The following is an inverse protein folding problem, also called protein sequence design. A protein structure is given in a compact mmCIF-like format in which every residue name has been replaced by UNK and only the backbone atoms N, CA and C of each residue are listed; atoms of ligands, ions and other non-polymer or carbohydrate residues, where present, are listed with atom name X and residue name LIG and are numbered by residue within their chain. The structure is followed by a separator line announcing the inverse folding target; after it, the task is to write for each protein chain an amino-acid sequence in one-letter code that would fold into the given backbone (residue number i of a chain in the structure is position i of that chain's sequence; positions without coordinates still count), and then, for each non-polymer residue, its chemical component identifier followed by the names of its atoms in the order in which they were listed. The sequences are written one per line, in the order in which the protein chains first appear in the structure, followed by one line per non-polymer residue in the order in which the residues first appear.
data_IF_375829545016
#
_entry.id   IF_375829545016
#
_cell.length_a   1.000
_cell.length_b   1.000
_cell.length_c   1.000
_cell.angle_alpha   90.00
_cell.angle_beta   90.00
_cell.angle_gamma   90.00
#
_symmetry.space_group_name_H-M   'P 1'
#
loop_
_entity.id
_entity.type
_entity.pdbx_description
1 polymer ?
#
# COMPACT_ATOMS: atom_id res chain seq x y z
N UNK A 1 -19.20 3.31 -1.35
CA UNK A 1 -17.40 3.41 -1.07
C UNK A 1 -16.71 4.68 -1.26
N UNK A 2 -16.19 5.13 -0.95
CA UNK A 2 -15.83 6.40 -0.91
C UNK A 2 -14.03 6.27 -1.00
N UNK A 3 -13.28 6.83 -1.79
CA UNK A 3 -11.56 7.00 -1.38
C UNK A 3 -11.61 8.53 -0.59
N UNK A 4 -10.94 8.12 0.11
CA UNK A 4 -10.73 9.48 1.59
C UNK A 4 -9.61 10.60 0.91
N UNK A 5 -8.71 9.77 -0.23
CA UNK A 5 -7.49 10.67 -0.18
C UNK A 5 -6.65 9.71 -1.09
N UNK A 6 -6.41 10.69 -2.24
CA UNK A 6 -5.23 10.23 -3.22
C UNK A 6 -3.86 11.03 -3.50
N UNK A 7 -2.94 10.38 -2.93
CA UNK A 7 -1.56 11.01 -3.30
C UNK A 7 -0.99 10.77 -4.55
N UNK A 8 -0.38 11.30 -5.12
CA UNK A 8 0.17 11.23 -6.80
C UNK A 8 0.09 12.67 -7.62
N UNK A 9 0.84 12.50 -9.03
CA UNK A 9 1.31 11.86 -9.45
C UNK A 9 2.38 10.95 -8.56
N UNK A 10 2.99 9.76 -8.24
CA UNK A 10 4.33 9.25 -7.45
C UNK A 10 4.95 8.55 -8.71
N UNK A 11 6.17 8.25 -8.80
CA UNK A 11 7.40 7.48 -9.10
C UNK A 11 8.02 8.18 -10.55
N UNK A 12 8.03 8.00 -11.79
CA UNK A 12 8.48 8.56 -13.19
C UNK A 12 7.62 8.46 -14.05
N UNK A 13 6.99 9.41 -14.64
CA UNK A 13 6.35 9.04 -16.21
C UNK A 13 7.23 7.68 -17.42
N UNK A 14 6.19 7.13 -17.81
CA UNK A 14 6.56 6.82 -18.74
C UNK A 14 6.87 7.47 -20.06
N UNK A 15 8.64 6.76 -20.25
CA UNK A 15 9.11 7.56 -21.76
C UNK A 15 8.13 7.39 -23.02
N UNK A 16 7.59 8.04 -23.84
CA UNK A 16 6.65 8.01 -25.00
C UNK A 16 7.26 9.33 -25.91
N UNK A 17 7.60 8.30 -27.20
CA UNK A 17 7.93 9.02 -28.14
C UNK A 17 7.61 8.05 -29.70
N UNK A 18 7.59 8.17 -30.71
CA UNK A 18 7.60 7.86 -31.78
C UNK A 18 8.78 6.61 -31.92
N UNK A 19 8.38 5.54 -31.69
CA UNK A 19 9.56 4.43 -31.73
C UNK A 19 9.57 3.93 -32.89
N UNK A 20 8.25 3.89 -33.96
CA UNK A 20 7.75 2.85 -35.14
C UNK A 20 6.79 2.24 -34.94
N UNK A 21 6.97 1.05 -34.74
CA UNK A 21 5.92 0.04 -34.88
C UNK A 21 6.36 -0.60 -33.05
N UNK A 22 4.98 -0.21 -32.44
CA UNK A 22 5.25 -0.74 -30.65
C UNK A 22 4.73 -2.06 -30.17
N UNK A 23 4.91 -2.80 -29.84
CA UNK A 23 3.79 -3.99 -29.18
C UNK A 23 3.34 -3.95 -27.89
N UNK A 24 2.11 -3.62 -26.90
CA UNK A 24 1.83 -3.04 -25.75
C UNK A 24 0.96 -4.76 -25.58
N UNK A 25 1.83 -5.41 -24.35
CA UNK A 25 1.73 -6.73 -24.11
C UNK A 25 0.63 -6.64 -22.80
N UNK A 26 -0.39 -6.69 -22.75
CA UNK A 26 -1.43 -6.39 -21.20
C UNK A 26 -2.03 -8.13 -21.06
N UNK A 27 -1.46 -8.12 -19.30
CA UNK A 27 -2.13 -9.35 -19.14
C UNK A 27 -3.07 -8.95 -17.82
N UNK A 28 -4.38 -9.89 -17.65
CA UNK A 28 -5.11 -9.28 -16.69
C UNK A 28 -5.41 -8.22 -16.30
N UNK A 29 -5.38 -7.56 -15.51
CA UNK A 29 -5.60 -6.06 -14.82
C UNK A 29 -4.34 -5.19 -15.27
N UNK A 30 -3.34 -6.23 -15.47
CA UNK A 30 -2.38 -4.87 -16.38
C UNK A 30 -2.84 -4.05 -17.54
N UNK A 31 -4.07 -4.60 -18.08
CA UNK A 31 -4.41 -3.86 -19.50
C UNK A 31 -4.91 -2.24 -18.85
N UNK A 32 -5.44 -2.13 -17.62
CA UNK A 32 -5.91 -0.92 -16.73
C UNK A 32 -4.75 0.24 -16.96
N UNK A 33 -3.46 -0.19 -16.15
CA UNK A 33 -2.47 1.03 -16.38
C UNK A 33 -1.85 0.98 -18.51
N UNK A 34 -2.03 -0.20 -18.86
CA UNK A 34 -1.31 0.04 -19.93
C UNK A 34 -2.11 1.15 -20.66
N UNK A 35 -3.72 1.10 -21.12
CA UNK A 35 -4.39 1.60 -21.93
C UNK A 35 -4.30 3.14 -21.67
N UNK A 36 -3.77 3.75 -20.96
CA UNK A 36 -3.27 5.58 -21.01
C UNK A 36 -1.82 5.41 -21.53
N UNK A 37 -1.10 4.32 -21.67
CA UNK A 37 0.47 4.30 -22.42
C UNK A 37 0.32 3.87 -23.90
N UNK A 38 -0.93 2.67 -23.83
CA UNK A 38 -1.05 2.42 -25.49
C UNK A 38 -1.92 4.21 -26.38
N UNK A 39 -3.04 4.45 -25.62
CA UNK A 39 -3.04 6.39 -26.16
C UNK A 39 -2.55 7.05 -26.42
N UNK A 40 -1.22 7.37 -25.16
CA UNK A 40 -0.34 8.44 -25.89
C UNK A 40 0.39 7.90 -26.37
N UNK A 41 1.19 6.82 -26.99
CA UNK A 41 2.04 5.84 -27.77
C UNK A 41 1.40 6.00 -28.99
N UNK A 42 0.04 5.61 -29.61
CA UNK A 42 -0.66 6.22 -30.29
C UNK A 42 -1.05 8.04 -31.16
N UNK A 43 -0.86 9.12 -30.00
CA UNK A 43 -1.37 10.11 -30.15
C UNK A 43 0.55 10.91 -30.46
N UNK A 44 1.38 9.81 -30.07
CA UNK A 44 3.01 10.12 -30.55
C UNK A 44 3.38 9.71 -32.06
N UNK A 45 2.12 9.11 -32.51
CA UNK A 45 2.47 8.77 -34.24
C UNK A 45 2.68 6.83 -34.31
N UNK A 46 2.90 6.10 -33.14
CA UNK A 46 3.48 4.99 -32.96
C UNK A 46 2.35 3.76 -33.89
N UNK A 47 2.67 3.62 -34.59
CA UNK A 47 2.12 2.05 -35.20
C UNK A 47 1.77 0.88 -33.84
N UNK A 48 0.67 0.94 -32.99
CA UNK A 48 0.32 0.77 -32.01
C UNK A 48 -0.13 -0.88 -32.33
N UNK A 49 0.10 -2.29 -31.71
CA UNK A 49 0.09 -3.15 -31.85
C UNK A 49 -0.20 -4.19 -30.55
N UNK A 50 -1.62 -4.30 -29.81
CA UNK A 50 -1.97 -4.41 -28.49
C UNK A 50 -2.16 -5.97 -28.72
N UNK A 51 -1.55 -6.35 -27.34
CA UNK A 51 -1.66 -8.29 -27.00
C UNK A 51 -2.16 -8.23 -25.85
N UNK A 52 -3.18 -8.69 -25.93
CA UNK A 52 -4.57 -8.79 -24.72
C UNK A 52 -4.21 -9.92 -23.89
N UNK A 53 -4.18 -10.70 -22.58
CA UNK A 53 -4.14 -11.90 -22.16
C UNK A 53 -4.66 -12.16 -21.35
N UNK A 54 -5.76 -13.28 -21.32
CA UNK A 54 -5.90 -13.58 -20.03
C UNK A 54 -6.22 -15.05 -19.89
N UNK A 55 -6.28 -15.67 -18.73
CA UNK A 55 -6.82 -17.49 -18.89
C UNK A 55 -8.10 -17.51 -19.40
N UNK A 56 -9.53 -16.86 -19.53
CA UNK A 56 -10.19 -17.25 -19.89
C UNK A 56 -11.23 -16.06 -20.31
N UNK A 57 -11.88 -15.88 -21.55
CA UNK A 57 -12.77 -14.80 -21.42
C UNK A 57 -13.02 -13.75 -20.79
N UNK A 58 -13.57 -14.10 -19.83
CA UNK A 58 -14.19 -13.45 -18.48
C UNK A 58 -13.23 -12.74 -17.99
N UNK A 59 -12.01 -12.49 -17.84
CA UNK A 59 -10.77 -12.07 -17.69
C UNK A 59 -10.32 -10.88 -18.78
N UNK A 60 -10.48 -10.94 -20.10
CA UNK A 60 -10.17 -9.98 -20.88
C UNK A 60 -11.25 -8.75 -20.55
N UNK A 61 -10.36 -7.53 -20.13
CA UNK A 61 -11.03 -6.31 -19.73
C UNK A 61 -10.57 -5.47 -20.43
N UNK A 62 -10.88 -3.91 -20.96
CA UNK A 62 -11.23 -2.94 -21.50
C UNK A 62 -10.61 -3.70 -22.97
N UNK A 63 -11.56 -4.51 -23.54
CA UNK A 63 -10.82 -4.42 -24.93
C UNK A 63 -11.20 -3.14 -26.02
N UNK A 64 -12.65 -3.04 -25.64
CA UNK A 64 -13.44 -1.78 -26.45
C UNK A 64 -12.44 -0.85 -26.74
N UNK A 65 -11.85 -0.25 -25.39
CA UNK A 65 -10.77 1.18 -25.13
C UNK A 65 -9.85 0.51 -25.91
N UNK A 66 -8.68 -0.26 -25.99
CA UNK A 66 -7.78 -1.11 -26.41
C UNK A 66 -7.93 -0.71 -27.82
N UNK A 67 -8.84 -1.37 -28.63
CA UNK A 67 -9.03 -1.60 -29.79
C UNK A 67 -9.48 -0.14 -30.43
N UNK A 68 -10.20 0.73 -29.49
CA UNK A 68 -10.19 2.39 -30.66
C UNK A 68 -8.71 3.12 -30.40
N UNK A 69 -7.93 2.72 -30.05
CA UNK A 69 -6.44 3.36 -29.58
C UNK A 69 -5.67 2.43 -30.01
N UNK A 70 -5.16 1.39 -30.27
CA UNK A 70 -4.75 0.38 -31.10
C UNK A 70 -5.12 0.42 -32.70
N UNK A 71 -3.65 0.15 -33.31
CA UNK A 71 -4.18 -0.28 -35.01
C UNK A 71 -4.34 -2.02 -35.03
N UNK A 72 -3.82 -2.75 -34.16
CA UNK A 72 -4.51 -3.70 -34.17
C UNK A 72 -4.78 -4.75 -32.42
N UNK A 73 -5.70 -5.46 -32.51
CA UNK A 73 -5.22 -5.63 -31.11
C UNK A 73 -5.59 -7.46 -31.45
N UNK A 74 -5.02 -8.19 -30.79
CA UNK A 74 -4.68 -9.57 -31.04
C UNK A 74 -5.18 -10.27 -29.18
N UNK A 75 -5.96 -11.06 -29.06
CA UNK A 75 -6.46 -11.82 -27.74
C UNK A 75 -5.81 -13.33 -28.04
N UNK A 76 -5.64 -13.19 -26.51
CA UNK A 76 -4.98 -14.84 -26.43
C UNK A 76 -5.82 -15.55 -25.19
N UNK A 77 -5.92 -16.16 -25.02
CA UNK A 77 -6.81 -16.82 -23.76
C UNK A 77 -6.35 -18.45 -23.49
N UNK A 78 -5.62 -18.89 -22.21
CA UNK A 78 -4.88 -20.03 -22.19
C UNK A 78 -5.68 -21.15 -22.62
N UNK A 79 -7.36 -21.18 -21.91
CA UNK A 79 -8.21 -22.13 -22.33
C UNK A 79 -8.80 -22.04 -23.69
N UNK A 80 -8.49 -21.06 -24.59
CA UNK A 80 -8.90 -20.41 -25.93
C UNK A 80 -10.38 -20.61 -25.81
N UNK A 81 -10.83 -19.85 -24.76
CA UNK A 81 -12.22 -19.09 -24.75
C UNK A 81 -12.79 -18.37 -25.92
N UNK A 82 -11.88 -17.52 -26.06
CA UNK A 82 -11.59 -16.42 -26.57
C UNK A 82 -10.19 -15.85 -27.48
N UNK A 83 -10.71 -15.83 -28.66
CA UNK A 83 -9.39 -15.37 -29.51
C UNK A 83 -8.58 -16.34 -29.92
N UNK A 84 -7.14 -16.27 -29.69
CA UNK A 84 -6.46 -17.43 -30.19
C UNK A 84 -6.23 -17.94 -28.44
N UNK A 85 -5.79 -19.43 -28.54
CA UNK A 85 -5.57 -19.99 -27.80
C UNK A 85 -3.57 -20.07 -27.46
N UNK A 86 -3.51 -19.53 -26.31
CA UNK A 86 -2.21 -19.90 -26.50
C UNK A 86 -1.40 -18.50 -25.02
N UNK A 87 -0.34 -18.52 -25.00
CA UNK A 87 0.30 -17.31 -24.41
C UNK A 87 0.38 -15.95 -25.14
N UNK A 88 0.51 -15.35 -24.34
CA UNK A 88 0.77 -13.67 -24.30
C UNK A 88 1.86 -13.75 -25.29
N UNK A 89 3.15 -14.37 -24.88
CA UNK A 89 4.43 -14.56 -25.74
C UNK A 89 4.24 -15.12 -27.42
N UNK A 90 3.25 -16.02 -27.19
CA UNK A 90 3.07 -16.34 -28.81
C UNK A 90 2.52 -15.44 -29.52
N UNK A 91 1.09 -14.61 -29.27
CA UNK A 91 0.58 -13.03 -29.41
C UNK A 91 1.91 -12.15 -29.94
N UNK A 92 3.03 -12.02 -29.46
CA UNK A 92 4.20 -11.35 -29.51
C UNK A 92 4.68 -11.92 -30.70
N UNK A 93 5.58 -12.93 -30.62
CA UNK A 93 5.87 -13.48 -31.65
C UNK A 93 5.58 -13.91 -32.74
N UNK A 94 3.94 -13.94 -32.66
CA UNK A 94 3.32 -13.46 -34.10
C UNK A 94 3.63 -12.29 -34.89
N UNK A 95 3.74 -11.47 -34.23
CA UNK A 95 4.12 -9.59 -34.71
C UNK A 95 5.10 -9.87 -35.21
N UNK A 96 6.36 -10.37 -34.44
CA UNK A 96 7.95 -10.18 -34.57
C UNK A 96 7.87 -11.08 -36.14
N UNK A 97 7.49 -12.09 -36.24
CA UNK A 97 7.46 -12.86 -37.48
C UNK A 97 6.95 -12.02 -38.58
N UNK A 98 5.86 -11.52 -38.38
CA UNK A 98 5.55 -11.06 -39.58
C UNK A 98 5.52 -9.50 -39.73
N UNK A 99 6.19 -8.62 -38.95
CA UNK A 99 6.55 -7.01 -39.10
C UNK A 99 7.70 -7.06 -38.21
N UNK A 100 8.31 -6.04 -38.65
CA UNK A 100 9.41 -5.20 -37.56
C UNK A 100 8.82 -4.76 -36.42
N UNK A 101 9.46 -5.01 -35.48
CA UNK A 101 9.18 -4.40 -34.14
C UNK A 101 10.17 -3.53 -33.51
N UNK A 102 9.74 -2.33 -33.27
CA UNK A 102 11.22 -1.24 -32.64
C UNK A 102 10.80 -1.33 -31.34
N UNK A 103 10.02 -1.72 -30.67
CA UNK A 103 9.69 -1.77 -28.71
C UNK A 103 8.66 -2.40 -28.22
N UNK A 104 8.57 -3.35 -27.12
CA UNK A 104 7.59 -3.44 -26.57
C UNK A 104 7.51 -2.89 -25.39
N UNK A 105 6.17 -2.85 -24.83
CA UNK A 105 5.63 -2.49 -23.64
C UNK A 105 5.26 -3.83 -22.81
N UNK A 106 5.45 -4.30 -21.70
CA UNK A 106 4.94 -5.56 -20.91
C UNK A 106 4.59 -5.15 -19.76
N UNK A 107 3.06 -5.66 -19.59
CA UNK A 107 2.59 -5.13 -18.03
C UNK A 107 1.04 -6.03 -17.53
N UNK A 108 1.97 -6.74 -16.28
CA UNK A 108 0.92 -8.12 -15.98
C UNK A 108 1.51 -8.45 -15.21
N UNK A 109 1.36 -9.71 -14.61
CA UNK A 109 2.07 -11.05 -13.56
C UNK A 109 3.42 -10.87 -14.37
N UNK A 110 3.88 -10.76 -12.57
CA UNK A 110 5.70 -10.60 -12.93
C UNK A 110 6.15 -12.09 -13.55
N UNK A 111 5.86 -13.12 -14.03
CA UNK A 111 6.19 -14.21 -14.50
C UNK A 111 5.96 -13.83 -15.77
N UNK A 112 4.57 -13.76 -16.01
CA UNK A 112 4.86 -13.23 -17.75
C UNK A 112 5.12 -11.87 -18.77
N UNK A 113 5.72 -11.22 -17.29
CA UNK A 113 6.64 -10.02 -17.83
C UNK A 113 8.48 -10.90 -17.98
N UNK A 114 8.67 -11.25 -17.18
CA UNK A 114 10.10 -11.96 -17.50
C UNK A 114 10.10 -12.97 -18.68
N UNK A 115 8.78 -13.71 -19.04
CA UNK A 115 8.66 -14.35 -20.29
C UNK A 115 8.43 -13.70 -21.70
N UNK A 116 8.01 -12.49 -21.78
CA UNK A 116 8.06 -11.43 -22.59
C UNK A 116 9.35 -10.65 -22.96
N UNK A 117 10.02 -10.75 -21.60
CA UNK A 117 11.37 -9.99 -21.51
C UNK A 117 12.55 -11.15 -22.24
N UNK A 118 12.68 -12.69 -21.74
CA UNK A 118 13.29 -13.50 -22.36
C UNK A 118 13.24 -13.45 -23.89
N UNK A 119 11.98 -13.36 -24.45
CA UNK A 119 11.20 -13.34 -25.69
C UNK A 119 11.69 -12.24 -26.65
N UNK A 120 11.36 -11.32 -26.23
CA UNK A 120 12.26 -9.70 -26.74
C UNK A 120 13.27 -10.08 -27.22
N UNK A 121 14.21 -10.50 -26.31
CA UNK A 121 16.10 -10.22 -26.21
C UNK A 121 16.36 -11.25 -26.97
N UNK A 122 15.94 -12.34 -27.59
CA UNK A 122 16.59 -13.44 -28.40
C UNK A 122 15.84 -12.65 -30.00
N UNK A 123 14.93 -11.62 -29.90
CA UNK A 123 14.76 -10.64 -31.47
C UNK A 123 15.62 -9.01 -31.24
N UNK A 124 15.93 -9.24 -30.11
CA UNK A 124 17.03 -7.33 -29.99
C UNK A 124 15.89 -6.70 -29.78
N UNK A 125 14.71 -6.46 -29.58
CA UNK A 125 13.82 -5.77 -28.81
C UNK A 125 13.73 -4.65 -27.82
N UNK A 126 14.02 -4.01 -27.57
CA UNK A 126 13.81 -2.89 -26.53
C UNK A 126 12.71 -3.17 -25.80
N UNK A 127 12.51 -4.00 -24.01
CA UNK A 127 11.17 -4.21 -23.87
C UNK A 127 11.15 -3.21 -22.59
N UNK A 128 10.27 -2.42 -21.76
CA UNK A 128 10.05 -2.05 -21.11
C UNK A 128 8.61 -2.73 -20.40
N UNK A 129 9.06 -2.85 -18.42
CA UNK A 129 7.94 -3.67 -18.00
C UNK A 129 7.54 -2.76 -16.92
N UNK A 130 6.40 -2.75 -16.92
CA UNK A 130 5.78 -2.34 -15.44
C UNK A 130 5.99 -3.27 -14.10
N UNK A 131 6.41 -2.73 -13.25
CA UNK A 131 6.51 -3.90 -12.02
C UNK A 131 5.74 -3.78 -10.93
N UNK A 132 5.19 -4.34 -10.33
CA UNK A 132 4.40 -4.60 -9.42
C UNK A 132 5.19 -5.15 -8.45
N UNK A 133 6.06 -4.91 -7.81
CA UNK A 133 6.57 -5.23 -6.34
C UNK A 133 5.51 -5.35 -4.90
N UNK A 134 5.80 -6.12 -3.80
CA UNK A 134 5.19 -5.29 -2.56
C UNK A 134 5.72 -3.94 -2.28
N UNK A 135 4.52 -2.98 -2.30
CA UNK A 135 4.67 -1.63 -1.69
C UNK A 135 3.95 -1.18 -0.46
N UNK A 136 4.70 -0.52 0.12
CA UNK A 136 4.01 0.15 1.59
C UNK A 136 4.21 1.69 1.63
N UNK A 137 4.57 2.02 1.41
CA UNK A 137 4.43 3.99 1.58
C UNK A 137 4.46 4.58 0.47
N UNK A 138 4.61 3.99 -0.83
CA UNK A 138 5.03 4.49 -2.00
C UNK A 138 5.75 5.60 -2.56
N UNK A 139 6.58 5.98 -1.08
CA UNK A 139 7.51 7.26 -1.45
C UNK A 139 8.79 7.22 -1.61
N UNK A 140 9.02 6.04 -1.37
CA UNK A 140 10.31 5.34 -1.47
C UNK A 140 11.36 5.41 -0.03
N UNK A 141 10.87 5.71 1.12
CA UNK A 141 11.64 5.38 2.21
C UNK A 141 11.60 4.69 3.18
N UNK A 142 10.40 3.30 2.90
CA UNK A 142 10.50 2.41 3.58
C UNK A 142 11.26 0.91 2.48
N UNK A 143 11.77 1.33 1.38
CA UNK A 143 12.75 0.34 0.74
C UNK A 143 11.77 -1.33 0.23
N UNK A 144 10.55 -1.21 0.79
CA UNK A 144 9.50 -2.56 0.61
C UNK A 144 9.85 -3.38 -1.11
N UNK A 145 9.83 -1.36 -1.83
CA UNK A 145 9.76 -2.17 -3.22
C UNK A 145 10.89 -2.32 -4.08
N UNK A 146 12.07 -2.55 -3.22
CA UNK A 146 13.29 -2.46 -3.85
C UNK A 146 13.59 -3.40 -4.81
N UNK A 147 14.62 -3.24 -5.66
CA UNK A 147 14.72 -4.58 -6.77
C UNK A 147 16.02 -3.81 -7.46
N UNK A 148 16.91 -4.73 -8.00
CA UNK A 148 18.06 -4.70 -9.20
C UNK A 148 17.55 -4.71 -10.39
N UNK A 149 17.95 -3.66 -11.06
CA UNK A 149 18.19 -3.18 -12.87
C UNK A 149 19.59 -2.82 -12.86
N UNK A 150 19.93 -3.36 -13.64
CA UNK A 150 21.86 -3.67 -14.09
C UNK A 150 22.40 -3.56 -13.09
N UNK A 151 22.16 -3.85 -12.16
CA UNK A 151 23.62 -4.10 -10.98
C UNK A 151 22.99 -3.03 -9.89
N UNK A 152 21.96 -2.11 -9.95
CA UNK A 152 22.06 -1.11 -9.48
C UNK A 152 20.60 -1.36 -8.37
N UNK A 153 20.65 -1.11 -7.22
CA UNK A 153 18.93 -1.19 -6.25
C UNK A 153 18.47 0.32 -6.75
N UNK A 154 17.34 0.02 -6.47
CA UNK A 154 16.18 0.76 -7.80
C UNK A 154 14.99 0.80 -6.30
N UNK A 155 14.09 1.77 -6.63
CA UNK A 155 12.50 1.51 -5.94
C UNK A 155 11.36 1.84 -6.57
N UNK A 156 10.84 0.54 -6.99
CA UNK A 156 9.90 0.54 -7.67
C UNK A 156 9.02 2.17 -7.90
N UNK A 157 8.73 2.30 -6.44
CA UNK A 157 7.61 3.52 -6.76
C UNK A 157 8.26 5.06 -6.64
N UNK A 158 9.58 5.11 -7.16
CA UNK A 158 10.00 5.86 -7.12
C UNK A 158 11.08 6.36 -8.74
N UNK A 159 12.17 5.34 -8.78
CA UNK A 159 12.72 5.49 -10.03
C UNK A 159 11.42 4.70 -11.28
N UNK A 160 11.01 3.73 -10.71
CA UNK A 160 9.72 3.15 -12.03
C UNK A 160 8.55 3.97 -11.81
N UNK A 161 7.00 3.50 -12.19
CA UNK A 161 7.42 1.51 -12.05
C UNK A 161 7.73 1.02 -13.34
N UNK A 162 8.02 1.61 -14.55
CA UNK A 162 8.77 1.20 -15.83
C UNK A 162 10.03 1.19 -15.70
N UNK A 163 10.78 0.13 -16.45
CA UNK A 163 12.01 -0.42 -16.44
C UNK A 163 12.62 -1.33 -17.27
N UNK A 164 13.36 -1.21 -17.94
CA UNK A 164 14.41 -1.99 -19.04
C UNK A 164 14.10 -3.39 -18.38
N UNK A 165 13.24 -3.95 -19.04
CA UNK A 165 12.98 -5.49 -18.33
C UNK A 165 14.19 -6.54 -18.38
N UNK A 166 15.29 -6.57 -20.18
CA UNK A 166 16.15 -7.16 -20.07
C UNK A 166 17.26 -6.99 -18.57
N UNK A 167 17.27 -5.49 -17.96
CA UNK A 167 18.27 -5.42 -16.74
C UNK A 167 17.54 -5.86 -15.38
N UNK A 168 16.38 -6.66 -15.63
CA UNK A 168 15.88 -6.30 -14.25
C UNK A 168 16.44 -8.20 -13.67
N UNK A 169 16.52 -8.01 -12.57
CA UNK A 169 16.85 -9.17 -11.79
C UNK A 169 16.08 -10.07 -11.38
N UNK A 170 15.18 -10.44 -11.87
CA UNK A 170 13.84 -11.44 -12.08
C UNK A 170 13.98 -12.50 -10.73
N UNK A 171 15.01 -13.16 -10.16
CA UNK A 171 14.59 -14.11 -9.54
C UNK A 171 14.89 -13.25 -7.97
N UNK A 172 15.75 -12.46 -8.02
CA UNK A 172 15.24 -11.77 -6.88
C UNK A 172 14.22 -11.26 -6.69
N UNK A 173 13.52 -10.33 -7.84
CA UNK A 173 11.89 -10.22 -7.53
C UNK A 173 11.17 -11.20 -7.40
N UNK A 174 10.82 -12.48 -7.18
CA UNK A 174 10.62 -13.61 -7.34
C UNK A 174 10.62 -13.64 -5.93
N UNK A 175 11.52 -14.00 -5.30
CA UNK A 175 12.47 -14.49 -4.11
C UNK A 175 11.42 -12.95 -2.86
N UNK A 176 11.75 -12.01 -3.77
CA UNK A 176 10.91 -10.80 -2.22
C UNK A 176 9.36 -10.77 -2.30
N UNK A 177 8.84 -11.32 -3.77
CA UNK A 177 7.30 -11.20 -3.57
C UNK A 177 6.82 -12.66 -3.02
N UNK A 178 7.59 -13.04 -3.15
CA UNK A 178 7.20 -14.28 -2.30
C UNK A 178 7.27 -14.86 -0.89
N UNK A 179 7.97 -13.74 0.20
CA UNK A 179 8.54 -13.58 1.12
C UNK A 179 7.06 -14.34 2.27
N UNK A 180 6.03 -13.72 1.38
CA UNK A 180 5.01 -13.68 2.99
C UNK A 180 3.90 -14.36 2.38
N UNK A 181 3.88 -15.27 1.09
CA UNK A 181 3.66 -16.17 0.73
C UNK A 181 2.69 -17.37 1.97
N UNK A 182 3.61 -17.77 2.99
CA UNK A 182 2.97 -18.75 3.55
C UNK A 182 2.17 -18.75 4.67
N UNK A 183 2.52 -16.83 5.39
CA UNK A 183 1.22 -16.34 6.22
C UNK A 183 -0.17 -16.27 5.54
N UNK A 184 0.03 -15.47 3.78
CA UNK A 184 -1.11 -14.91 3.30
C UNK A 184 -1.72 -15.93 3.00
N UNK A 185 -1.20 -17.41 2.82
CA UNK A 185 -1.67 -18.72 2.50
C UNK A 185 -2.51 -18.76 3.85
N UNK A 186 -1.84 -18.90 4.89
CA UNK A 186 -2.70 -19.19 6.55
C UNK A 186 -3.92 -18.48 6.66
N UNK A 187 -3.67 -17.09 7.13
CA UNK A 187 -4.85 -15.93 6.77
C UNK A 187 -5.24 -16.21 5.90
N UNK A 188 -5.12 -16.59 4.72
CA UNK A 188 -6.65 -16.89 4.12
C UNK A 188 -7.37 -18.29 4.29
N UNK A 189 -6.74 -18.94 4.30
CA UNK A 189 -7.40 -20.43 4.84
C UNK A 189 -7.77 -20.02 6.59
N UNK A 190 -7.46 -19.21 7.44
CA UNK A 190 -8.58 -18.82 8.52
C UNK A 190 -9.36 -17.52 7.94
N UNK A 191 -9.79 -16.68 6.75
CA UNK A 191 -10.73 -16.17 6.39
C UNK A 191 -12.08 -16.96 5.72
N UNK A 192 -11.40 -17.93 4.69
CA UNK A 192 -12.27 -18.99 4.07
C UNK A 192 -12.83 -19.59 4.72
N UNK A 193 -12.47 -20.52 5.96
CA UNK A 193 -12.83 -21.09 7.27
C UNK A 193 -14.24 -20.08 7.95
N UNK A 194 -13.75 -18.65 8.23
CA UNK A 194 -14.63 -18.07 8.86
C UNK A 194 -15.68 -18.14 8.04
N UNK A 195 -15.74 -17.38 6.91
CA UNK A 195 -16.61 -17.36 6.23
C UNK A 195 -17.74 -18.41 5.82
N UNK A 196 -17.39 -19.78 5.53
CA UNK A 196 -17.99 -20.62 5.26
C UNK A 196 -18.95 -21.12 7.18
N UNK A 197 -18.53 -20.52 8.20
CA UNK A 197 -19.01 -20.84 9.33
C UNK A 197 -20.18 -19.71 9.40
N UNK A 198 -20.10 -18.56 8.64
CA UNK A 198 -20.99 -17.54 9.24
C UNK A 198 -21.87 -17.49 8.68
N UNK A 199 -23.17 -17.85 9.53
CA UNK A 199 -24.64 -17.59 8.96
C UNK A 199 -24.95 -16.56 9.09
N UNK A 200 -26.31 -15.96 7.64
CA UNK A 200 -26.34 -14.19 8.12
C UNK A 200 -27.02 -14.28 9.77
N UNK A 201 -27.11 -14.81 10.46
CA UNK A 201 -27.46 -14.53 11.82
C UNK A 201 -26.22 -14.39 12.87
N UNK A 202 -25.10 -14.94 12.68
CA UNK A 202 -23.41 -14.66 13.20
C UNK A 202 -23.35 -13.28 12.81
N UNK A 203 -23.26 -13.20 11.22
CA UNK A 203 -22.65 -11.34 11.34
C UNK A 203 -23.67 -10.41 11.79
N UNK A 204 -25.14 -10.63 11.95
CA UNK A 204 -25.79 -10.01 13.36
C UNK A 204 -25.07 -10.01 14.47
N UNK A 205 -24.73 -11.23 15.11
CA UNK A 205 -24.64 -11.32 16.76
C UNK A 205 -23.05 -11.05 16.81
N UNK A 206 -21.69 -11.27 16.07
CA UNK A 206 -20.62 -10.62 15.70
C UNK A 206 -19.99 -9.37 16.02
N UNK A 207 -21.37 -8.54 16.14
CA UNK A 207 -21.22 -7.25 17.03
C UNK A 207 -21.41 -6.92 17.61
N UNK A 208 -21.53 -7.92 18.46
CA UNK A 208 -22.06 -7.80 20.08
C UNK A 208 -21.12 -8.37 21.11
N UNK A 209 -20.36 -8.86 21.29
CA UNK A 209 -19.28 -9.68 22.55
C UNK A 209 -17.87 -8.80 22.90
N UNK A 210 -17.65 -7.56 22.08
CA UNK A 210 -16.88 -6.83 22.61
C UNK A 210 -17.55 -5.61 23.50
N UNK A 211 -17.91 -5.79 24.80
CA UNK A 211 -18.52 -4.31 25.34
C UNK A 211 -19.87 -3.64 25.10
N UNK A 212 -21.13 -4.34 25.44
CA UNK A 212 -22.42 -3.89 25.45
C UNK A 212 -22.78 -2.23 24.97
N UNK A 213 -21.79 -1.81 24.18
CA UNK A 213 -22.20 -0.62 23.42
C UNK A 213 -21.98 -0.84 21.81
N UNK A 214 -23.25 -0.28 21.27
CA UNK A 214 -23.49 -0.75 20.08
C UNK A 214 -22.14 0.92 19.47
N UNK A 215 -21.33 -0.07 18.67
CA UNK A 215 -20.34 0.99 17.70
C UNK A 215 -21.01 1.57 16.89
N UNK A 216 -21.71 3.17 17.19
CA UNK A 216 -21.96 4.08 16.58
C UNK A 216 -20.48 4.70 16.53
N UNK A 217 -19.68 4.91 16.06
CA UNK A 217 -18.40 5.87 15.78
C UNK A 217 -18.82 6.45 14.60
N UNK A 218 -19.80 7.57 14.43
CA UNK A 218 -19.87 8.51 13.80
C UNK A 218 -19.56 9.85 14.51
N UNK A 219 -18.52 10.40 15.42
CA UNK A 219 -18.52 11.56 16.18
C UNK A 219 -17.86 12.61 14.41
N UNK A 220 -17.94 13.56 14.05
CA UNK A 220 -17.68 14.47 13.07
C UNK A 220 -16.27 14.30 13.54
N UNK A 221 -15.71 14.21 12.42
CA UNK A 221 -14.12 14.93 12.52
C UNK A 221 -13.76 16.38 13.29
N UNK A 222 -14.71 17.38 12.64
CA UNK A 222 -14.65 18.65 13.35
C UNK A 222 -15.16 18.51 14.80
N UNK A 223 -15.85 17.84 15.88
CA UNK A 223 -15.90 17.95 16.95
C UNK A 223 -14.47 16.95 17.58
N UNK A 224 -14.69 15.55 16.54
CA UNK A 224 -12.84 14.85 17.24
C UNK A 224 -12.05 15.67 17.85
N UNK A 225 -11.52 17.17 16.89
CA UNK A 225 -10.79 18.05 16.59
C UNK A 225 -10.60 19.15 17.43
N UNK A 226 -11.72 19.20 17.76
CA UNK A 226 -12.33 20.58 18.72
C UNK A 226 -12.08 20.44 20.09
N UNK A 227 -10.80 21.24 20.87
CA UNK A 227 -10.44 21.28 21.99
C UNK A 227 -11.63 21.42 22.65
N UNK A 228 -12.59 22.26 22.58
CA UNK A 228 -13.67 22.77 23.42
C UNK A 228 -14.99 21.77 23.69
N UNK A 229 -15.03 20.65 22.58
CA UNK A 229 -15.65 19.68 22.58
C UNK A 229 -15.74 18.77 24.19
N UNK A 230 -17.85 18.73 24.28
CA UNK A 230 -17.84 18.64 25.60
C UNK A 230 -17.45 17.09 26.75
N UNK A 231 -16.71 16.05 25.39
CA UNK A 231 -15.91 14.99 26.17
C UNK A 231 -14.64 15.46 26.17
N UNK A 232 -14.18 16.69 25.44
CA UNK A 232 -12.71 16.47 25.93
C UNK A 232 -12.38 17.59 27.17
N UNK A 233 -13.33 18.28 27.03
CA UNK A 233 -13.48 19.33 28.26
C UNK A 233 -13.91 18.32 30.16
N UNK A 234 -14.64 17.55 29.44
CA UNK A 234 -15.45 16.47 30.71
C UNK A 234 -14.07 16.13 31.78
N UNK A 235 -12.84 15.11 30.36
CA UNK A 235 -11.62 14.86 30.29
C UNK A 235 -10.74 15.59 31.28
N UNK A 236 -10.45 16.81 31.09
CA UNK A 236 -9.69 17.67 31.40
C UNK A 236 -9.96 17.78 32.53
N UNK A 237 -11.46 18.22 32.84
CA UNK A 237 -12.08 18.95 34.33
C UNK A 237 -12.04 17.47 35.36
N UNK A 238 -11.95 15.70 35.15
CA UNK A 238 -11.94 14.90 35.71
C UNK A 238 -10.10 14.83 35.86
N UNK A 239 -9.18 15.24 35.94
CA UNK A 239 -8.03 15.07 36.61
C UNK A 239 -6.97 16.68 36.39
N UNK A 240 -6.86 16.91 37.55
CA UNK A 240 -6.25 18.05 37.44
C UNK A 240 -4.77 18.18 36.58
N UNK A 241 -3.67 18.98 36.11
CA UNK A 241 -2.47 18.78 35.50
C UNK A 241 -1.41 18.58 36.67
N UNK A 242 -1.15 18.36 37.56
CA UNK A 242 -0.36 17.81 38.75
C UNK A 242 -0.29 16.42 39.28
N UNK A 243 -2.10 15.91 38.86
CA UNK A 243 -1.89 14.41 38.93
C UNK A 243 -1.78 13.65 37.64
N UNK A 244 -1.92 14.74 36.33
CA UNK A 244 -1.67 13.97 35.47
C UNK A 244 -0.32 14.24 35.05
N UNK A 245 0.98 15.24 35.47
CA UNK A 245 2.17 14.97 35.28
C UNK A 245 3.11 13.65 36.12
N UNK A 246 1.98 13.72 37.60
CA UNK A 246 2.61 12.25 38.29
C UNK A 246 2.68 11.44 38.02
N UNK A 247 1.78 10.92 36.83
CA UNK A 247 2.02 9.64 36.52
C UNK A 247 2.78 9.15 36.13
N UNK A 248 3.72 8.12 36.63
CA UNK A 248 4.62 7.44 36.04
C UNK A 248 4.88 6.86 34.15
N UNK A 249 6.04 6.99 33.47
CA UNK A 249 5.31 6.68 32.04
C UNK A 249 5.24 5.10 31.96
N UNK A 250 4.53 4.58 31.68
CA UNK A 250 4.29 3.35 31.20
C UNK A 250 5.45 2.64 30.58
N UNK A 251 5.94 1.67 31.26
CA UNK A 251 6.92 1.30 29.52
C UNK A 251 6.27 0.13 28.90
N UNK A 252 6.76 0.30 27.96
CA UNK A 252 6.35 -0.47 26.74
C UNK A 252 7.02 -2.38 26.56
N UNK A 253 5.89 -2.88 26.12
CA UNK A 253 6.34 -4.17 26.86
C UNK A 253 7.13 -4.81 25.32
N UNK A 254 8.25 -5.95 25.86
CA UNK A 254 9.04 -6.28 24.95
C UNK A 254 9.41 -7.63 25.06
N UNK A 255 9.37 -8.21 23.68
CA UNK A 255 9.78 -9.66 24.02
C UNK A 255 11.04 -9.96 24.99
N UNK A 256 10.92 -11.36 25.72
CA UNK A 256 11.64 -11.85 26.37
C UNK A 256 13.45 -11.72 25.59
N UNK A 257 14.55 -11.45 26.02
CA UNK A 257 15.94 -10.91 25.36
C UNK A 257 16.38 -12.40 24.69
N UNK A 258 15.98 -13.21 25.19
CA UNK A 258 16.15 -14.62 25.17
C UNK A 258 15.69 -15.34 23.86
N UNK A 259 13.88 -15.06 23.71
CA UNK A 259 13.20 -15.10 23.07
C UNK A 259 13.70 -14.93 21.29
N UNK A 260 13.54 -13.44 21.62
CA UNK A 260 13.72 -12.39 20.10
C UNK A 260 14.68 -12.80 19.45
N UNK A 261 16.14 -13.55 20.52
CA UNK A 261 17.32 -13.79 19.87
C UNK A 261 17.05 -15.13 18.87
N UNK A 262 16.13 -15.62 18.73
CA UNK A 262 15.59 -16.69 18.25
C UNK A 262 14.82 -16.36 17.17
N UNK A 263 13.79 -15.67 16.99
CA UNK A 263 12.81 -15.11 16.61
C UNK A 263 13.65 -14.08 15.57
N UNK A 264 13.33 -13.93 13.95
CA UNK A 264 13.68 -12.85 13.20
C UNK A 264 12.51 -12.26 12.72
N UNK A 265 10.85 -12.66 12.63
CA UNK A 265 9.54 -12.67 11.98
C UNK A 265 8.92 -11.46 12.82
N UNK A 266 9.07 -11.78 14.15
CA UNK A 266 8.33 -11.16 15.43
C UNK A 266 8.69 -9.60 15.66
N UNK A 267 8.06 -8.61 15.77
CA UNK A 267 7.99 -7.49 16.57
C UNK A 267 8.52 -7.56 18.08
N UNK A 268 9.78 -7.00 17.85
CA UNK A 268 10.43 -6.89 19.69
C UNK A 268 9.83 -6.34 20.67
N UNK A 269 9.18 -5.38 19.89
CA UNK A 269 8.32 -4.14 21.22
C UNK A 269 6.84 -4.91 20.40
N UNK A 270 6.07 -5.05 21.55
CA UNK A 270 4.79 -5.74 21.94
C UNK A 270 3.62 -4.82 21.67
N UNK A 271 4.39 -3.43 22.01
CA UNK A 271 3.15 -2.49 22.46
C UNK A 271 2.19 -2.42 23.82
N UNK A 272 1.64 -1.69 23.98
CA UNK A 272 0.18 -1.43 25.41
C UNK A 272 -0.84 -2.30 24.96
N UNK A 273 -1.00 -3.17 26.53
CA UNK A 273 -2.62 -3.18 26.43
C UNK A 273 -3.33 -1.89 26.46
N UNK A 274 -4.40 -2.04 26.19
CA UNK A 274 -5.39 -1.20 26.27
C UNK A 274 -5.63 -0.34 27.56
N UNK A 275 -5.25 -1.25 28.56
CA UNK A 275 -5.36 -0.60 29.93
C UNK A 275 -3.93 0.00 30.46
N UNK A 276 -2.94 -0.24 29.74
CA UNK A 276 -1.33 0.85 29.78
C UNK A 276 -1.76 1.92 28.83
N UNK A 277 -2.55 1.54 27.29
CA UNK A 277 -2.54 2.86 26.63
C UNK A 277 -3.34 3.83 27.09
N UNK A 278 -4.49 3.33 27.72
CA UNK A 278 -5.80 4.36 28.70
C UNK A 278 -4.79 5.37 29.55
N UNK A 279 -3.68 4.29 30.57
CA UNK A 279 -3.15 5.26 31.67
C UNK A 279 -2.37 6.32 30.91
N UNK A 280 -1.11 5.61 29.80
CA UNK A 280 0.05 6.47 29.49
C UNK A 280 -0.94 7.52 29.19
N UNK A 281 -2.07 7.56 28.12
CA UNK A 281 -2.69 8.91 27.56
C UNK A 281 -3.47 9.96 28.80
N UNK A 282 -3.62 9.42 30.38
CA UNK A 282 -3.34 10.24 31.16
C UNK A 282 -2.72 11.08 31.64
N UNK A 283 -1.78 11.37 30.88
CA UNK A 283 -0.60 11.98 31.07
C UNK A 283 -0.58 13.74 30.06
N UNK A 284 -1.45 12.82 29.19
CA UNK A 284 -1.20 14.61 28.40
C UNK A 284 -2.14 15.21 28.83
N UNK A 285 -1.39 16.78 28.88
CA UNK A 285 -2.48 17.76 29.35
C UNK A 285 -3.62 18.46 28.86
N UNK A 286 -3.75 17.93 27.52
CA UNK A 286 -4.23 18.65 26.47
C UNK A 286 -3.71 20.38 26.09
N UNK A 287 -2.93 20.21 25.72
CA UNK A 287 -2.47 21.84 25.92
C UNK A 287 -3.29 23.01 25.42
N UNK A 288 -3.37 24.15 25.62
CA UNK A 288 -3.76 24.90 24.22
C UNK A 288 -3.35 25.52 23.01
N UNK A 289 -1.58 25.20 22.93
CA UNK A 289 -0.84 25.70 21.97
C UNK A 289 -0.01 23.91 22.25
N UNK A 290 -0.35 23.17 21.58
CA UNK A 290 0.52 22.31 21.86
C UNK A 290 1.25 21.61 20.68
N UNK A 291 2.51 22.00 21.43
CA UNK A 291 4.29 22.40 20.55
C UNK A 291 4.67 20.94 19.83
N UNK A 292 3.86 19.56 21.12
CA UNK A 292 4.61 18.30 19.92
C UNK A 292 3.45 18.29 18.54
N UNK A 293 2.84 19.17 18.31
CA UNK A 293 1.98 19.29 16.91
C UNK A 293 2.97 19.62 16.06
N UNK A 294 3.80 20.57 16.71
CA UNK A 294 5.02 21.52 15.57
C UNK A 294 5.82 20.79 15.04
N UNK A 295 6.38 19.37 16.33
CA UNK A 295 7.23 18.48 15.84
C UNK A 295 6.77 17.26 15.23
N UNK A 296 5.81 17.06 14.48
CA UNK A 296 4.95 16.61 14.14
C UNK A 296 5.19 16.55 12.19
N UNK A 297 5.98 15.82 11.77
CA UNK A 297 6.42 16.50 10.24
C UNK A 297 4.90 15.81 9.44
N UNK A 298 4.06 15.50 9.94
CA UNK A 298 2.72 15.23 9.18
C UNK A 298 1.52 15.79 9.86
N UNK A 299 1.80 16.68 11.09
CA UNK A 299 0.90 17.50 11.33
C UNK A 299 0.00 16.49 12.18
N UNK A 300 0.16 15.40 12.72
CA UNK A 300 -1.17 14.97 13.53
C UNK A 300 -1.87 16.06 14.69
N UNK A 301 -2.91 15.82 15.20
CA UNK A 301 -3.80 16.18 16.16
C UNK A 301 -3.39 15.60 17.50
N UNK A 302 -1.84 15.40 17.98
CA UNK A 302 -0.94 14.63 18.78
C UNK A 302 -2.28 14.39 20.30
N UNK A 303 -2.98 15.84 20.91
CA UNK A 303 -3.60 15.69 21.95
C UNK A 303 -5.09 15.14 21.77
N UNK A 304 -5.55 15.19 20.72
CA UNK A 304 -6.92 14.67 20.20
C UNK A 304 -7.15 13.27 20.09
N UNK A 305 -6.13 12.97 19.55
CA UNK A 305 -6.04 11.02 19.55
C UNK A 305 -5.86 10.56 20.86
N UNK A 306 -4.78 11.20 21.64
CA UNK A 306 -4.38 10.64 22.80
C UNK A 306 -5.37 10.90 23.86
N UNK A 307 -6.33 11.98 23.56
CA UNK A 307 -7.85 12.05 24.60
C UNK A 307 -8.78 10.72 23.73
N UNK A 308 -8.59 10.71 22.52
CA UNK A 308 -9.50 9.34 22.51
C UNK A 308 -9.05 8.28 22.96
N UNK A 309 -7.50 7.68 22.55
CA UNK A 309 -6.97 6.26 23.83
C UNK A 309 -7.62 7.04 25.57
N UNK A 310 -7.75 7.90 25.74
CA UNK A 310 -8.09 8.23 27.52
C UNK A 310 -9.29 7.65 27.81
N UNK A 311 -10.07 8.30 26.60
CA UNK A 311 -11.68 7.52 26.77
C UNK A 311 -11.91 6.33 26.67
N UNK A 312 -10.96 5.47 25.76
CA UNK A 312 -11.32 3.89 25.52
C UNK A 312 -11.69 3.99 23.76
N UNK A 313 -11.69 5.17 22.68
CA UNK A 313 -12.44 5.15 21.75
C UNK A 313 -11.24 5.35 20.89
N UNK A 314 -10.57 3.88 20.89
CA UNK A 314 -9.55 3.67 19.92
C UNK A 314 -10.09 3.80 18.47
N UNK A 315 -10.95 3.49 17.94
CA UNK A 315 -11.35 4.10 16.54
C UNK A 315 -11.69 5.23 15.95
N UNK A 316 -12.05 5.72 16.89
CA UNK A 316 -12.01 7.58 17.03
C UNK A 316 -10.60 7.78 17.03
N UNK A 317 -9.45 7.76 18.06
CA UNK A 317 -8.67 7.52 17.55
C UNK A 317 -7.87 7.66 16.18
N UNK A 318 -7.89 6.30 15.77
CA UNK A 318 -7.12 6.08 14.61
C UNK A 318 -7.59 6.92 13.12
N UNK A 319 -8.91 7.39 13.35
CA UNK A 319 -9.36 8.30 12.94
C UNK A 319 -8.87 9.63 12.92
N UNK A 320 -8.37 10.26 13.81
CA UNK A 320 -7.96 11.17 14.30
C UNK A 320 -6.15 11.21 13.55
N UNK A 321 -6.00 10.50 13.87
CA UNK A 321 -4.45 9.98 13.34
C UNK A 321 -4.38 9.76 11.63
N UNK A 322 -5.38 9.03 11.39
CA UNK A 322 -5.49 8.66 9.65
C UNK A 322 -6.00 10.34 9.14
N UNK A 323 -6.36 11.31 9.78
CA UNK A 323 -6.90 12.56 9.30
C UNK A 323 -5.70 13.70 8.06
N UNK A 324 -4.82 12.95 9.47
CA UNK A 324 -3.57 14.09 8.49
C UNK A 324 -2.19 12.67 7.86
N UNK A 325 -2.32 11.56 8.13
CA UNK A 325 -1.23 10.63 8.03
C UNK A 325 -1.76 9.38 7.47
N UNK A 326 -1.76 9.05 6.27
CA UNK A 326 -1.79 7.69 5.56
C UNK A 326 -1.28 6.56 5.89
N UNK A 327 0.02 6.41 6.42
CA UNK A 327 0.43 5.43 7.23
C UNK A 327 0.61 5.64 8.91
N UNK A 328 -0.49 5.58 9.78
CA UNK A 328 0.18 5.99 11.18
C UNK A 328 0.53 4.79 11.77
N UNK A 329 0.47 3.51 11.10
CA UNK A 329 0.54 2.25 12.22
C UNK A 329 2.16 2.02 11.83
N UNK A 330 2.57 2.20 10.61
CA UNK A 330 4.45 2.62 10.05
C UNK A 330 4.88 3.48 10.83
N UNK A 331 4.30 4.92 10.96
CA UNK A 331 5.00 5.87 11.84
C UNK A 331 5.06 5.48 13.42
N UNK A 332 4.02 4.76 13.92
CA UNK A 332 4.18 4.37 15.24
C UNK A 332 5.44 3.83 15.48
N UNK A 333 5.95 2.94 14.30
CA UNK A 333 6.53 1.67 14.89
C UNK A 333 8.37 2.71 13.94
N UNK A 334 8.56 3.54 13.53
CA UNK A 334 9.75 3.71 12.82
C UNK A 334 10.05 5.26 13.23
N UNK A 335 9.11 5.90 13.48
CA UNK A 335 9.04 7.43 13.92
C UNK A 335 10.36 7.69 15.26
N UNK A 336 11.47 8.60 15.11
CA UNK A 336 12.05 8.84 15.68
C UNK A 336 11.27 10.01 16.95
N UNK A 337 9.83 9.43 17.80
CA UNK A 337 9.37 10.34 18.78
C UNK A 337 10.18 11.42 19.74
N UNK A 338 11.22 11.03 20.11
CA UNK A 338 12.31 11.39 20.93
C UNK A 338 12.69 12.41 21.00
N UNK A 339 12.96 12.69 18.81
CA UNK A 339 13.51 13.70 18.41
C UNK A 339 12.58 14.46 17.71
N UNK A 340 11.19 14.27 17.28
CA UNK A 340 9.98 15.09 16.62
C UNK A 340 9.11 14.88 17.90
N UNK A 341 8.07 14.61 17.96
CA UNK A 341 6.88 15.05 19.13
C UNK A 341 7.17 15.15 20.12
N UNK A 342 7.91 14.29 20.51
CA UNK A 342 8.03 13.88 22.22
C UNK A 342 9.14 15.00 22.72
N UNK A 343 10.16 15.41 21.75
CA UNK A 343 11.37 16.74 22.31
C UNK A 343 10.08 17.52 21.85
N UNK A 344 9.45 18.23 21.56
CA UNK A 344 8.56 19.32 22.03
C UNK A 344 7.52 19.13 23.32
N UNK A 345 7.19 17.91 23.83
CA UNK A 345 6.37 17.79 24.49
C UNK A 345 6.76 18.65 25.93
N UNK A 346 5.96 19.20 26.73
CA UNK A 346 5.91 20.00 27.99
C UNK A 346 6.57 19.02 29.16
N UNK A 347 6.05 17.70 29.13
CA UNK A 347 6.53 17.16 29.91
C UNK A 347 8.23 16.63 30.08
N UNK A 348 9.10 17.01 29.27
CA UNK A 348 10.20 17.07 28.86
C UNK A 348 10.80 17.97 29.74
N UNK A 349 10.27 19.19 29.24
CA UNK A 349 10.87 20.61 29.95
C UNK A 349 10.51 20.80 31.29
N UNK A 350 9.86 19.53 31.96
CA UNK A 350 9.69 19.56 33.60
C UNK A 350 10.22 18.11 33.88
N UNK A 351 11.93 17.36 33.58
CA UNK A 351 12.52 16.98 33.36
C UNK A 351 11.64 15.22 34.18
N UNK A 352 10.34 14.79 33.25
CA UNK A 352 9.98 13.70 33.04
C UNK A 352 10.10 12.71 32.10
#
# INVERSE_FOLDING_TARGET
DYILDVVGPLGQATHIENFGTVVCAGGGVGVAPMLPIIQALKEAGNRVISVLAGRTKDLIILENEVRKSSDEVIIMTDDGSYGNKGLVTEGIESVIKREKVDKCFAIGPAIMMKFCCLLTQKYNIPTDVSLNTIMVDGTGMCGACRITVGGKTKFVCVDGPEFDGHQVEWDEMFKRMGSFKDVEREEMSHLEASVCHATPQEEASAETTATGRAMTANTPMEELLDRKAPWREALRKSMKPKERTAIARCPMNELDPGYRATTRTEEVNTGYTKEQAMTEAKRCLDCANPTCMQGCPVSINIPSFIKNVERGEFLEAARVLKHTSSLPAVCGRVCPQEKQCESQCIHLKMNE
#
